data_IF_302191435443
#
_entry.id   IF_302191435443
#
_cell.length_a   1.000
_cell.length_b   1.000
_cell.length_c   1.000
_cell.angle_alpha   90.00
_cell.angle_beta   90.00
_cell.angle_gamma   90.00
#
_symmetry.space_group_name_H-M   'P 1'
#
loop_
_entity.id
_entity.type
_entity.pdbx_description
1 polymer ?
#
# COMPACT_ATOMS: atom_id res chain seq x y z
N UNK A 1 12.73 -10.31 -20.64
CA UNK A 1 11.31 -10.17 -19.70
C UNK A 1 11.40 -10.59 -18.32
N UNK A 2 11.69 -9.31 -17.55
CA UNK A 2 12.05 -9.43 -15.97
C UNK A 2 10.96 -10.37 -14.72
N UNK A 3 10.21 -11.09 -15.53
CA UNK A 3 9.43 -12.08 -14.43
C UNK A 3 8.38 -11.07 -13.86
N UNK A 4 7.98 -9.83 -13.33
CA UNK A 4 7.10 -9.01 -12.98
C UNK A 4 5.67 -8.79 -13.36
N UNK A 5 5.48 -9.44 -15.25
CA UNK A 5 4.34 -8.82 -15.30
C UNK A 5 3.87 -7.37 -15.72
N UNK A 6 4.54 -6.30 -15.27
CA UNK A 6 4.31 -4.93 -15.31
C UNK A 6 4.69 -4.53 -16.49
N UNK A 7 3.77 -3.88 -17.36
CA UNK A 7 3.69 -3.29 -18.57
C UNK A 7 3.20 -1.85 -18.23
N UNK A 8 3.67 -0.56 -19.12
CA UNK A 8 3.27 1.07 -19.55
C UNK A 8 1.83 1.04 -19.95
N UNK A 9 1.66 -0.23 -20.27
CA UNK A 9 0.11 -0.19 -21.35
C UNK A 9 -0.62 -0.70 -20.24
N UNK A 10 -0.30 -2.12 -19.13
CA UNK A 10 -0.69 -1.95 -17.75
C UNK A 10 -0.71 -1.03 -17.12
N UNK A 11 -0.06 -0.25 -16.75
CA UNK A 11 0.11 0.67 -15.96
C UNK A 11 -0.78 2.29 -16.12
N UNK A 12 -1.08 2.65 -17.25
CA UNK A 12 -1.80 3.38 -17.98
C UNK A 12 -3.20 3.54 -17.94
N UNK A 13 -3.68 1.64 -17.62
CA UNK A 13 -4.87 1.30 -17.62
C UNK A 13 -5.38 1.36 -15.98
N UNK A 14 -4.65 1.07 -15.00
CA UNK A 14 -4.66 1.42 -13.76
C UNK A 14 -4.87 2.81 -12.90
N UNK A 15 -6.56 2.54 -12.16
CA UNK A 15 -6.83 3.22 -11.43
C UNK A 15 -5.82 4.06 -10.36
N UNK A 16 -5.28 2.49 -9.60
CA UNK A 16 -3.96 3.01 -8.87
C UNK A 16 -2.66 2.30 -9.28
N UNK A 17 -1.73 3.10 -9.21
CA UNK A 17 -0.43 2.60 -9.07
C UNK A 17 0.01 1.29 -8.52
N UNK A 18 -0.47 0.94 -7.67
CA UNK A 18 -0.35 -0.72 -6.91
C UNK A 18 -1.88 -0.95 -6.39
N UNK A 19 -1.55 -2.24 -5.40
CA UNK A 19 -2.84 -2.56 -5.10
C UNK A 19 -3.56 -1.90 -4.07
N UNK A 20 -4.90 -1.78 -3.72
CA UNK A 20 -5.83 -1.29 -2.90
C UNK A 20 -5.64 -1.94 -1.56
N UNK A 21 -4.95 -1.98 -0.78
CA UNK A 21 -4.16 -3.18 0.27
C UNK A 21 -3.95 -1.94 1.21
N UNK A 22 -4.62 -2.26 2.39
CA UNK A 22 -3.68 -1.24 3.49
C UNK A 22 -3.74 -2.08 4.93
N UNK A 23 -2.77 -2.38 5.85
CA UNK A 23 -2.60 -3.17 6.83
C UNK A 23 -2.44 -1.72 7.81
N UNK A 24 -3.85 -1.70 8.40
CA UNK A 24 -4.12 -0.18 9.23
C UNK A 24 -3.64 -0.50 11.11
N UNK A 25 -3.94 -1.92 10.80
CA UNK A 25 -3.51 -1.93 12.45
C UNK A 25 -2.43 -3.55 11.99
N UNK A 26 -1.71 -3.59 13.55
CA UNK A 26 -0.46 -4.96 13.79
C UNK A 26 -1.10 -4.96 15.04
N UNK A 27 -1.08 -5.87 15.88
CA UNK A 27 -1.51 -6.28 17.29
C UNK A 27 -0.93 -7.67 17.80
N UNK A 28 0.14 -7.73 18.77
CA UNK A 28 0.85 -8.43 19.29
C UNK A 28 0.43 -8.52 20.66
N UNK A 29 0.75 -9.88 21.26
CA UNK A 29 1.34 -10.13 23.21
C UNK A 29 2.33 -10.60 23.07
N UNK A 30 3.02 -9.09 23.72
CA UNK A 30 4.64 -9.64 24.28
C UNK A 30 5.26 -9.23 25.42
N UNK A 31 5.24 -10.13 26.11
CA UNK A 31 5.45 -10.38 27.78
C UNK A 31 4.14 -10.05 28.38
N UNK A 32 3.36 -10.21 28.16
CA UNK A 32 2.35 -10.58 28.49
C UNK A 32 1.22 -9.37 28.43
N UNK A 33 1.85 -8.05 27.43
CA UNK A 33 1.75 -6.92 27.50
C UNK A 33 0.78 -7.16 25.76
N UNK A 34 0.01 -6.72 25.64
CA UNK A 34 -0.56 -5.96 24.29
C UNK A 34 0.04 -5.16 23.70
N UNK A 35 0.64 -4.96 22.43
CA UNK A 35 1.12 -3.67 22.11
C UNK A 35 0.56 -3.48 20.60
N UNK A 36 -0.32 -2.46 20.22
CA UNK A 36 -1.06 -2.37 19.03
C UNK A 36 -0.28 -1.05 18.34
N UNK A 37 -0.24 -1.20 17.11
CA UNK A 37 0.27 -0.47 16.32
C UNK A 37 -0.59 -0.20 15.46
N UNK A 38 -0.95 0.99 14.61
CA UNK A 38 -2.12 1.74 13.95
C UNK A 38 -1.30 2.64 12.67
N UNK A 39 -1.48 2.01 11.71
CA UNK A 39 -1.42 2.90 10.49
C UNK A 39 -2.73 3.96 10.15
N UNK A 40 -2.53 5.01 9.61
CA UNK A 40 -3.55 5.78 8.79
C UNK A 40 -3.28 5.42 7.58
N UNK A 41 -4.73 5.38 6.90
CA UNK A 41 -4.32 4.99 5.14
C UNK A 41 -3.55 6.30 4.82
N UNK A 42 -3.24 5.80 3.68
CA UNK A 42 -2.50 6.43 2.83
C UNK A 42 -3.32 7.11 2.11
N UNK A 43 -2.63 8.58 1.82
CA UNK A 43 -3.61 9.61 1.43
C UNK A 43 -4.13 9.02 -0.27
N UNK A 44 -3.28 8.45 -1.41
CA UNK A 44 -3.78 7.67 -2.48
C UNK A 44 -4.91 7.03 -2.16
N UNK A 45 -5.01 6.30 -1.54
CA UNK A 45 -6.05 5.14 -0.89
C UNK A 45 -7.23 6.08 -0.15
N UNK A 46 -7.07 7.00 0.82
CA UNK A 46 -8.06 7.69 1.30
C UNK A 46 -8.72 8.66 -0.20
N UNK A 47 -8.28 9.13 -1.35
CA UNK A 47 -8.78 9.78 -2.03
C UNK A 47 -9.78 8.75 -2.93
N UNK A 48 -9.03 7.42 -3.57
CA UNK A 48 -9.56 6.23 -3.97
C UNK A 48 -10.87 5.80 -3.02
N UNK A 49 -10.60 5.36 -2.04
CA UNK A 49 -11.88 5.33 -1.04
C UNK A 49 -13.47 6.16 -1.53
N UNK A 50 -12.76 7.56 -1.29
CA UNK A 50 -13.29 8.50 -1.50
C UNK A 50 -14.39 9.00 -3.27
N UNK A 51 -14.04 8.17 -3.97
CA UNK A 51 -14.03 8.76 -5.13
C UNK A 51 -13.22 10.06 -6.03
N UNK A 52 -12.33 10.27 -4.99
CA UNK A 52 -11.77 11.86 -5.16
C UNK A 52 -10.15 11.38 -6.57
N UNK A 53 -10.11 12.49 -7.12
CA UNK A 53 -8.63 12.57 -7.84
C UNK A 53 -7.38 12.27 -6.66
N UNK A 54 -6.93 10.80 -7.13
CA UNK A 54 -5.69 10.44 -6.78
C UNK A 54 -4.60 11.52 -6.62
N UNK A 55 -3.92 11.24 -5.83
CA UNK A 55 -2.96 12.15 -5.52
C UNK A 55 -1.66 11.08 -5.58
N UNK A 56 -0.62 10.68 -6.16
CA UNK A 56 0.48 9.84 -6.16
C UNK A 56 1.36 10.32 -5.15
N UNK A 57 1.19 9.15 -4.63
CA UNK A 57 2.49 9.28 -3.39
C UNK A 57 3.86 8.73 -3.82
N UNK A 58 4.61 9.86 -3.94
CA UNK A 58 6.09 9.19 -4.26
C UNK A 58 6.81 8.34 -3.40
N UNK A 59 6.63 8.37 -2.33
CA UNK A 59 7.57 7.70 -0.80
C UNK A 59 6.67 6.41 -0.11
N UNK A 60 5.75 6.13 -1.07
CA UNK A 60 5.57 4.39 -0.60
C UNK A 60 6.59 3.65 -0.96
N UNK A 61 7.03 3.16 0.22
CA UNK A 61 8.05 2.30 0.33
C UNK A 61 7.70 0.93 0.08
N UNK A 62 7.76 0.06 -0.74
CA UNK A 62 7.38 -1.39 -1.40
C UNK A 62 8.56 -2.02 -0.68
N UNK A 63 8.73 -2.32 0.52
CA UNK A 63 9.61 -3.37 1.03
C UNK A 63 9.67 -4.64 0.60
N UNK A 64 10.81 -4.97 -0.43
CA UNK A 64 10.66 -6.36 -1.24
C UNK A 64 12.06 -6.75 0.42
N UNK A 65 11.24 -8.19 0.97
CA UNK A 65 12.06 -8.82 1.26
C UNK A 65 13.05 -9.41 0.44
N UNK A 66 14.69 -8.92 0.15
CA UNK A 66 15.65 -10.02 -0.39
C UNK A 66 16.01 -11.03 0.08
N UNK A 67 15.96 -11.80 -0.09
CA UNK A 67 16.09 -13.15 0.84
C UNK A 67 17.50 -13.92 0.51
#
# INVERSE_FOLDING_TARGET
MDGNGWTPELGRKLILPRHALHAVRLEILWEGREIVWESELSQDLADFAAGREIREMPDVVIWSRDD
#
